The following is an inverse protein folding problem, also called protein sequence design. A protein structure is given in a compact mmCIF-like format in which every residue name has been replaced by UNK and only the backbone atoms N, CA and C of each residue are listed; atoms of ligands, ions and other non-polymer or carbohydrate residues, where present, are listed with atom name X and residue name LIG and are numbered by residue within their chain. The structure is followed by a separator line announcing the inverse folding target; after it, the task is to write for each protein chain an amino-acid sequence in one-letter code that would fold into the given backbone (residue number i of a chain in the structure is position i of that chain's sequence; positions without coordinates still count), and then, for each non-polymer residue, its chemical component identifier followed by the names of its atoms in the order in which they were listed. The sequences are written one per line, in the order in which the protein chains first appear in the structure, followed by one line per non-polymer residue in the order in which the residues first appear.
data_IF_797039790009
#
_entry.id   IF_797039790009
#
_cell.length_a   1.000
_cell.length_b   1.000
_cell.length_c   1.000
_cell.angle_alpha   90.00
_cell.angle_beta   90.00
_cell.angle_gamma   90.00
#
_symmetry.space_group_name_H-M   'P 1'
#
loop_
_entity.id
_entity.type
_entity.pdbx_description
1 polymer ?
#
# COMPACT_ATOMS: atom_id res chain seq x y z
N UNK A 1 27.32 -72.37 28.44
CA UNK A 1 26.78 -71.56 27.72
C UNK A 1 27.16 -70.53 27.01
N UNK A 2 27.86 -70.29 25.59
CA UNK A 2 28.43 -69.31 24.89
C UNK A 2 27.67 -68.48 24.50
N UNK A 3 28.41 -67.26 25.53
CA UNK A 3 27.51 -65.74 25.16
C UNK A 3 28.03 -65.17 23.47
N UNK A 4 28.77 -65.57 22.90
CA UNK A 4 29.04 -65.60 21.51
C UNK A 4 27.78 -65.71 20.39
N UNK A 5 27.16 -66.82 20.56
CA UNK A 5 25.81 -67.34 20.01
C UNK A 5 24.68 -66.36 20.30
N UNK A 6 24.41 -65.52 21.51
CA UNK A 6 23.29 -64.67 21.94
C UNK A 6 23.55 -63.21 21.07
N UNK A 7 24.83 -62.91 20.74
CA UNK A 7 25.02 -61.55 20.47
C UNK A 7 24.80 -61.25 19.01
N UNK A 8 25.42 -62.59 18.48
CA UNK A 8 25.08 -63.16 16.98
C UNK A 8 23.89 -62.43 16.34
N UNK A 9 22.75 -63.22 17.34
CA UNK A 9 21.47 -63.58 16.98
C UNK A 9 20.90 -61.77 16.82
N UNK A 10 21.07 -60.93 18.54
CA UNK A 10 20.98 -59.60 18.41
C UNK A 10 21.04 -58.67 17.28
N UNK A 11 21.78 -58.75 16.45
CA UNK A 11 22.86 -57.91 15.47
C UNK A 11 21.81 -58.46 14.48
N UNK A 12 21.43 -59.44 14.31
CA UNK A 12 20.74 -60.14 12.83
C UNK A 12 19.38 -59.79 12.74
N UNK A 13 18.64 -59.31 14.00
CA UNK A 13 17.32 -58.84 14.12
C UNK A 13 17.38 -57.31 14.00
N UNK A 14 18.47 -56.76 14.96
CA UNK A 14 18.52 -55.13 14.79
C UNK A 14 18.74 -54.82 13.46
N UNK A 15 19.34 -55.27 12.48
CA UNK A 15 20.03 -55.19 11.05
C UNK A 15 18.52 -55.27 10.30
N UNK A 16 18.00 -56.38 10.40
CA UNK A 16 16.94 -56.83 9.98
C UNK A 16 15.36 -55.43 10.23
N UNK A 17 15.51 -55.10 11.40
CA UNK A 17 14.61 -54.25 12.32
C UNK A 17 14.86 -52.83 11.40
N UNK A 18 16.08 -52.58 11.03
CA UNK A 18 16.94 -51.23 11.12
C UNK A 18 16.32 -51.16 9.27
N UNK A 19 16.39 -52.35 8.74
CA UNK A 19 16.57 -52.31 7.11
C UNK A 19 14.69 -52.19 7.07
N UNK A 20 13.94 -52.60 8.05
CA UNK A 20 12.45 -52.62 7.35
C UNK A 20 11.72 -51.27 7.64
N UNK A 21 12.56 -50.86 9.05
CA UNK A 21 12.01 -48.86 9.39
C UNK A 21 12.67 -48.40 8.42
N UNK A 22 13.43 -48.57 7.91
CA UNK A 22 14.28 -47.42 6.97
C UNK A 22 13.39 -47.51 5.76
N UNK A 23 13.04 -48.87 5.06
CA UNK A 23 11.96 -49.04 3.86
C UNK A 23 10.78 -48.39 3.67
N UNK A 24 10.02 -48.45 4.97
CA UNK A 24 8.80 -47.54 5.30
C UNK A 24 9.05 -46.21 5.50
N UNK A 25 9.49 -45.37 5.81
CA UNK A 25 10.08 -44.35 5.89
C UNK A 25 10.59 -43.15 4.99
N UNK A 26 11.24 -44.15 3.98
CA UNK A 26 12.07 -43.79 2.97
C UNK A 26 10.72 -43.98 1.30
N UNK A 27 9.45 -44.73 1.69
CA UNK A 27 8.67 -45.11 0.46
C UNK A 27 8.07 -43.63 -0.10
N UNK A 28 8.70 -43.10 -1.23
CA UNK A 28 7.75 -42.06 -1.93
C UNK A 28 7.08 -42.73 -3.01
N UNK A 29 5.51 -42.76 -2.44
CA UNK A 29 4.46 -43.20 -3.64
C UNK A 29 4.42 -42.21 -4.12
N UNK A 30 5.02 -42.55 -5.75
CA UNK A 30 4.60 -41.78 -6.68
C UNK A 30 3.12 -42.34 -7.12
N UNK A 31 2.48 -41.44 -7.70
CA UNK A 31 0.71 -41.98 -7.98
C UNK A 31 1.34 -42.43 -9.43
N UNK A 32 0.41 -43.34 -9.68
CA UNK A 32 0.87 -44.43 -10.67
C UNK A 32 0.05 -43.49 -12.03
N UNK A 33 0.75 -43.10 -12.86
CA UNK A 33 -0.03 -41.90 -14.31
C UNK A 33 -0.34 -43.02 -15.50
N UNK A 34 -1.30 -43.03 -16.13
CA UNK A 34 -1.84 -43.65 -17.15
C UNK A 34 -1.35 -42.65 -18.33
N UNK A 35 -0.43 -42.65 -19.46
CA UNK A 35 -0.53 -41.95 -20.02
C UNK A 35 -1.53 -42.35 -21.74
N UNK A 36 -2.54 -41.19 -21.59
CA UNK A 36 -3.10 -41.62 -22.91
C UNK A 36 -2.77 -40.86 -24.32
N UNK A 37 -2.30 -42.10 -25.35
CA UNK A 37 -1.38 -41.74 -26.51
C UNK A 37 -2.79 -41.17 -27.79
N UNK A 38 -2.69 -39.46 -27.18
CA UNK A 38 -3.66 -39.28 -28.41
C UNK A 38 -3.75 -38.03 -28.73
N UNK A 39 -3.39 -37.47 -29.60
CA UNK A 39 -2.98 -36.22 -30.02
C UNK A 39 -4.38 -35.35 -29.49
N UNK A 40 -5.33 -35.43 -29.86
CA UNK A 40 -6.04 -34.62 -29.43
C UNK A 40 -6.84 -33.78 -27.95
N UNK A 41 -6.31 -34.51 -27.49
CA UNK A 41 -6.40 -34.49 -25.51
C UNK A 41 -5.06 -34.03 -25.52
N UNK A 42 -4.06 -34.56 -26.26
CA UNK A 42 -2.94 -34.05 -26.00
C UNK A 42 -2.41 -32.10 -26.54
N UNK A 43 -2.82 -32.28 -27.70
CA UNK A 43 -3.37 -30.59 -28.33
C UNK A 43 -3.69 -29.57 -26.73
N UNK A 44 -5.31 -30.43 -26.51
CA UNK A 44 -6.51 -29.30 -25.66
C UNK A 44 -5.79 -29.33 -24.54
N UNK A 45 -5.18 -30.11 -23.86
CA UNK A 45 -4.39 -29.82 -22.22
C UNK A 45 -2.96 -28.60 -22.62
N UNK A 46 -2.47 -28.96 -24.15
CA UNK A 46 -1.78 -28.22 -23.77
C UNK A 46 -1.92 -26.44 -24.63
N UNK A 47 -3.11 -26.47 -24.83
CA UNK A 47 -3.93 -24.97 -25.03
C UNK A 47 -4.19 -24.17 -23.85
N UNK A 48 -4.87 -25.52 -22.78
CA UNK A 48 -4.84 -24.83 -21.78
C UNK A 48 -4.05 -24.35 -20.97
N UNK A 49 -2.68 -25.25 -20.60
CA UNK A 49 -1.69 -24.66 -20.53
C UNK A 49 -0.90 -23.58 -20.78
N UNK A 50 -1.14 -22.98 -21.96
CA UNK A 50 -0.81 -21.90 -22.42
C UNK A 50 -1.32 -21.11 -22.02
N UNK A 51 -2.79 -21.39 -22.04
CA UNK A 51 -3.74 -20.11 -22.37
C UNK A 51 -3.57 -19.53 -20.67
N UNK A 52 -3.33 -20.21 -19.91
CA UNK A 52 -3.28 -19.86 -18.00
C UNK A 52 -1.61 -18.96 -18.09
N UNK A 53 -0.76 -19.44 -18.51
CA UNK A 53 0.46 -18.69 -18.88
C UNK A 53 -0.08 -17.73 -19.18
N UNK A 54 -0.19 -17.35 -20.37
CA UNK A 54 -0.69 -16.00 -20.64
C UNK A 54 -1.39 -15.30 -19.52
N UNK A 55 -2.60 -15.94 -19.88
CA UNK A 55 -3.33 -14.96 -18.40
C UNK A 55 -2.70 -14.56 -17.39
N UNK A 56 -1.84 -15.44 -16.96
CA UNK A 56 -0.99 -15.04 -15.69
C UNK A 56 0.26 -14.10 -16.01
N UNK A 57 0.63 -13.81 -17.28
CA UNK A 57 1.71 -13.03 -16.99
C UNK A 57 1.19 -11.63 -17.40
N UNK A 58 0.00 -11.66 -18.61
CA UNK A 58 -0.58 -10.23 -19.18
C UNK A 58 -0.76 -9.75 -17.29
N UNK A 59 -2.14 -10.20 -16.94
CA UNK A 59 -2.54 -9.45 -16.00
C UNK A 59 -1.46 -9.54 -14.20
N UNK A 60 -0.48 -10.66 -13.99
CA UNK A 60 -0.21 -10.29 -13.12
C UNK A 60 1.18 -9.63 -13.38
N UNK A 61 1.62 -9.63 -14.38
CA UNK A 61 3.44 -9.15 -14.46
C UNK A 61 3.08 -8.10 -15.27
N UNK A 62 2.17 -7.36 -16.72
CA UNK A 62 1.45 -6.39 -17.10
C UNK A 62 1.16 -5.49 -16.40
N UNK A 63 -0.54 -5.93 -15.99
CA UNK A 63 -1.50 -4.93 -15.26
C UNK A 63 -1.14 -5.09 -13.95
N UNK A 64 -0.65 -6.05 -13.00
CA UNK A 64 -0.55 -5.99 -11.74
C UNK A 64 0.98 -5.21 -11.49
N UNK A 65 1.92 -4.99 -12.30
CA UNK A 65 3.61 -4.51 -11.88
C UNK A 65 3.92 -5.98 -11.03
N UNK A 66 3.54 -7.14 -10.33
CA UNK A 66 3.63 -7.46 -9.59
C UNK A 66 5.64 -8.54 -9.52
N UNK A 67 6.14 -8.16 -10.30
CA UNK A 67 7.15 -8.30 -10.56
C UNK A 67 8.38 -7.11 -9.27
N UNK A 68 7.49 -5.57 -9.29
CA UNK A 68 7.91 -4.60 -8.95
C UNK A 68 7.35 -4.28 -7.45
N UNK A 69 8.34 -3.97 -6.37
CA UNK A 69 7.40 -3.75 -4.87
C UNK A 69 7.51 -2.31 -5.14
N UNK A 70 6.06 -2.09 -4.72
CA UNK A 70 5.09 -1.07 -4.98
C UNK A 70 5.22 -0.13 -3.54
N UNK A 71 6.77 0.73 -3.08
CA UNK A 71 6.35 1.43 -1.75
C UNK A 71 5.32 2.61 -1.98
N UNK A 72 4.43 2.39 -0.74
CA UNK A 72 3.40 2.66 -0.98
C UNK A 72 3.74 4.47 0.11
N UNK A 73 4.47 4.03 1.41
CA UNK A 73 4.77 4.94 1.95
C UNK A 73 5.19 6.22 1.64
N UNK A 74 5.36 7.00 0.68
CA UNK A 74 5.91 7.95 0.03
C UNK A 74 6.15 9.19 1.10
N UNK A 75 6.78 9.60 2.02
CA UNK A 75 7.00 10.50 2.29
C UNK A 75 6.96 12.11 1.71
N UNK A 76 5.77 12.55 1.66
CA UNK A 76 5.97 13.80 0.47
C UNK A 76 5.83 15.20 1.75
N UNK A 77 6.65 15.90 1.50
CA UNK A 77 6.41 17.13 2.92
C UNK A 77 6.62 18.34 1.39
N UNK A 78 5.19 18.99 1.41
CA UNK A 78 5.55 20.59 0.34
C UNK A 78 5.48 21.85 1.56
N UNK A 79 6.71 22.54 1.05
CA UNK A 79 6.95 24.00 1.94
C UNK A 79 6.72 25.12 0.86
N UNK A 80 6.10 25.51 1.15
CA UNK A 80 5.10 26.58 0.55
C UNK A 80 5.32 28.29 1.01
N UNK A 81 6.17 29.15 0.25
CA UNK A 81 6.77 30.64 0.46
C UNK A 81 5.96 31.34 -0.44
N UNK A 82 5.43 32.62 -0.02
CA UNK A 82 4.97 33.49 -0.83
C UNK A 82 5.33 34.75 -0.85
N UNK A 83 5.24 35.20 -2.26
CA UNK A 83 6.18 36.53 -2.34
C UNK A 83 5.24 37.71 -3.16
N UNK A 84 5.16 38.90 -2.30
CA UNK A 84 4.26 39.71 -3.04
C UNK A 84 3.91 41.46 -1.85
N UNK A 85 3.06 42.17 -2.34
CA UNK A 85 3.02 43.17 -2.03
C UNK A 85 1.74 44.12 -2.58
N UNK A 86 0.71 43.77 -1.89
CA UNK A 86 -0.51 44.48 -2.22
C UNK A 86 -0.68 46.04 -1.85
N UNK A 87 -1.59 46.61 -2.42
CA UNK A 87 -2.37 47.99 -2.21
C UNK A 87 -3.69 48.17 -2.17
N UNK A 88 -3.86 47.83 -1.05
CA UNK A 88 -5.50 48.28 -0.80
C UNK A 88 -5.88 49.88 -0.42
N UNK A 89 -7.01 50.04 -1.31
CA UNK A 89 -7.68 51.36 -1.05
C UNK A 89 -8.68 51.43 -0.03
N UNK A 90 -8.84 51.79 1.09
CA UNK A 90 -9.44 51.70 2.05
C UNK A 90 -10.92 53.23 2.29
N UNK A 91 -11.95 52.51 2.59
CA UNK A 91 -12.95 54.19 2.80
C UNK A 91 -12.88 55.05 2.93
N UNK A 92 -11.23 55.35 3.78
CA UNK A 92 -11.13 56.80 4.28
C UNK A 92 -10.46 57.08 3.05
N UNK A 93 -9.97 56.63 1.79
CA UNK A 93 -9.05 57.17 1.26
C UNK A 93 -7.53 57.56 1.23
N UNK A 94 -7.63 56.12 2.30
CA UNK A 94 -6.08 55.53 2.80
C UNK A 94 -5.52 54.55 1.77
N UNK A 95 -4.20 54.69 1.35
CA UNK A 95 -3.92 53.05 0.68
C UNK A 95 -2.97 52.89 1.77
N UNK A 96 -3.43 51.50 1.63
CA UNK A 96 -2.88 50.35 2.83
C UNK A 96 -1.55 49.71 2.42
N UNK A 97 -0.89 49.46 2.24
CA UNK A 97 0.42 48.36 1.59
C UNK A 97 0.33 46.73 2.62
N UNK A 98 -0.38 46.13 1.92
CA UNK A 98 -0.59 45.31 2.69
C UNK A 98 1.33 44.05 2.37
N UNK A 99 1.36 42.97 3.06
CA UNK A 99 2.62 42.64 2.69
C UNK A 99 2.14 40.89 3.15
N UNK A 100 3.33 40.11 2.71
CA UNK A 100 2.87 38.45 2.92
C UNK A 100 2.98 37.89 4.33
N UNK A 101 2.82 39.21 5.16
CA UNK A 101 2.56 38.59 6.91
C UNK A 101 1.36 39.06 7.13
N UNK A 102 0.96 39.87 6.53
CA UNK A 102 -0.57 40.53 6.80
C UNK A 102 -1.83 39.51 5.91
N UNK A 103 -1.26 38.97 4.71
CA UNK A 103 -2.47 38.00 3.82
C UNK A 103 -2.44 36.52 4.43
N UNK A 104 -1.33 36.03 4.80
CA UNK A 104 -1.25 34.95 5.12
C UNK A 104 -1.27 34.21 6.44
N UNK A 105 -2.52 33.87 6.77
CA UNK A 105 -2.72 33.23 8.28
C UNK A 105 -3.62 32.00 8.29
N UNK A 106 -2.69 30.99 8.60
CA UNK A 106 -1.46 31.04 9.61
C UNK A 106 -0.02 31.10 8.86
N UNK A 107 0.90 31.67 9.14
CA UNK A 107 2.07 31.66 8.28
C UNK A 107 2.70 30.85 8.00
N UNK A 108 2.75 29.63 8.71
CA UNK A 108 3.05 28.58 8.51
C UNK A 108 2.38 26.74 8.55
N UNK A 109 1.29 26.75 7.54
CA UNK A 109 0.58 25.39 7.76
C UNK A 109 0.93 24.07 6.84
N UNK A 110 0.67 22.84 6.90
CA UNK A 110 1.20 21.92 6.49
C UNK A 110 0.09 21.53 5.15
N UNK A 111 0.35 21.56 4.19
CA UNK A 111 -0.09 20.83 2.88
C UNK A 111 -1.52 22.17 2.62
N UNK A 112 -1.14 23.37 3.00
CA UNK A 112 -2.61 23.82 2.44
C UNK A 112 -1.44 25.73 2.67
N UNK A 113 -2.42 26.40 2.04
CA UNK A 113 -2.03 28.33 2.35
C UNK A 113 -3.64 28.63 2.39
N UNK A 114 -3.54 29.63 3.06
CA UNK A 114 -4.80 30.38 3.03
C UNK A 114 -4.09 32.50 2.67
N UNK A 115 -4.55 32.67 1.61
CA UNK A 115 -4.63 33.91 0.91
C UNK A 115 -5.82 34.95 1.10
N UNK A 116 -5.41 35.78 1.80
CA UNK A 116 -6.40 36.91 2.32
C UNK A 116 -6.63 37.58 0.68
N UNK A 117 -7.47 37.96 -0.08
CA UNK A 117 -7.75 38.65 -1.07
C UNK A 117 -8.92 39.70 -0.72
N UNK A 118 -9.64 40.07 -0.06
CA UNK A 118 -10.61 41.07 0.62
C UNK A 118 -10.69 40.69 1.86
N UNK A 119 -10.75 42.14 2.72
CA UNK A 119 -11.39 42.22 4.03
C UNK A 119 -11.74 42.96 4.05
N UNK A 120 -12.99 42.72 5.50
CA UNK A 120 -13.94 44.10 5.68
C UNK A 120 -13.30 44.27 6.97
N UNK A 121 -12.98 45.12 7.28
CA UNK A 121 -12.26 45.80 8.71
C UNK A 121 -13.54 46.58 10.00
N UNK A 122 -13.83 46.44 10.62
CA UNK A 122 -14.83 47.06 11.79
C UNK A 122 -14.11 47.09 12.94
N UNK A 123 -14.31 48.53 13.40
CA UNK A 123 -13.76 49.03 14.68
C UNK A 123 -14.83 48.51 16.17
N UNK A 124 -14.75 47.47 16.57
CA UNK A 124 -15.04 46.48 17.69
C UNK A 124 -15.25 47.78 18.88
N UNK A 125 -16.42 47.63 19.90
CA UNK A 125 -16.00 48.47 20.82
C UNK A 125 -16.87 47.32 22.34
N UNK A 126 -16.74 47.20 22.86
CA UNK A 126 -17.77 46.43 24.22
C UNK A 126 -18.53 46.64 24.63
N UNK A 127 -20.01 46.86 24.16
CA UNK A 127 -20.87 47.57 24.88
C UNK A 127 -22.36 45.98 24.03
N UNK A 128 -23.44 46.75 25.04
CA UNK A 128 -24.48 45.94 24.68
C UNK A 128 -25.47 47.07 23.50
N UNK A 129 -25.28 46.53 22.07
CA UNK A 129 -25.74 46.75 21.06
C UNK A 129 -26.83 46.06 19.97
N UNK A 130 -27.68 46.36 19.53
CA UNK A 130 -28.46 45.46 18.63
C UNK A 130 -27.64 45.14 17.31
N UNK A 131 -27.99 44.17 16.92
CA UNK A 131 -27.82 43.29 15.26
C UNK A 131 -27.88 44.07 14.28
N UNK A 132 -26.97 43.86 13.35
CA UNK A 132 -27.61 44.95 12.25
C UNK A 132 -28.24 44.05 11.36
N UNK A 133 -29.50 44.62 10.52
CA UNK A 133 -30.55 44.36 10.11
C UNK A 133 -29.98 43.33 8.65
N UNK A 134 -29.26 43.56 8.34
CA UNK A 134 -28.12 42.91 7.14
C UNK A 134 -27.97 41.60 7.54
N UNK A 135 -28.00 41.60 8.96
CA UNK A 135 -26.93 39.70 9.47
C UNK A 135 -28.14 38.97 9.44
N UNK A 136 -29.40 39.28 10.10
CA UNK A 136 -30.83 38.71 9.81
C UNK A 136 -31.07 37.73 8.87
N UNK A 137 -30.59 38.44 7.10
CA UNK A 137 -31.02 37.89 6.09
C UNK A 137 -30.10 36.54 5.30
N UNK A 138 -28.89 36.68 6.04
CA UNK A 138 -27.82 35.71 6.17
C UNK A 138 -27.49 34.19 6.33
N UNK A 139 -28.62 33.85 7.37
CA UNK A 139 -28.87 32.33 7.46
C UNK A 139 -30.25 31.55 6.96
#
# INVERSE_FOLDING_TARGET
MNSNSFFKSRHRVAKSLKGAVTDYFIEYETPKLVVIHNAKYAAILRIIQISILIYSVIYLLIHEKGYQKHDTTAISSVALKVKGIGYVATSENKTIIIDGADYIIPPSENNAIFIMTNFIQTDQKRSTCAESKKLKEAK
#
